data_IF_332367023005
#
_entry.id   IF_332367023005
#
_cell.length_a   1.000
_cell.length_b   1.000
_cell.length_c   1.000
_cell.angle_alpha   90.00
_cell.angle_beta   90.00
_cell.angle_gamma   90.00
#
_symmetry.space_group_name_H-M   'P 1'
#
loop_
_entity.id
_entity.type
_entity.pdbx_description
1 polymer ?
#
# COMPACT_ATOMS: atom_id res chain seq x y z
N UNK A 1 -44.96 24.59 39.97
CA UNK A 1 -45.49 24.17 38.14
C UNK A 1 -43.96 24.65 37.25
N UNK A 2 -43.27 23.49 36.84
CA UNK A 2 -42.10 23.28 36.17
C UNK A 2 -41.08 23.93 35.16
N UNK A 3 -40.24 24.54 35.42
CA UNK A 3 -39.19 25.38 34.25
C UNK A 3 -39.14 24.22 33.27
N UNK A 4 -39.35 24.11 32.43
CA UNK A 4 -38.52 22.76 31.79
C UNK A 4 -37.19 23.63 30.86
N UNK A 5 -36.32 22.94 30.98
CA UNK A 5 -34.78 22.94 30.43
C UNK A 5 -34.50 21.89 29.44
N UNK A 6 -34.76 22.72 27.99
CA UNK A 6 -34.46 21.89 27.06
C UNK A 6 -33.05 22.21 26.88
N UNK A 7 -33.01 20.67 27.19
CA UNK A 7 -30.80 20.56 26.40
C UNK A 7 -31.02 20.17 24.98
N UNK A 8 -30.14 21.40 25.09
CA UNK A 8 -29.33 21.55 23.55
C UNK A 8 -28.20 20.18 23.15
N UNK A 9 -29.30 19.54 22.94
CA UNK A 9 -27.98 18.14 22.75
C UNK A 9 -27.39 18.64 21.43
N UNK A 10 -26.05 18.60 21.87
CA UNK A 10 -24.48 18.41 21.40
C UNK A 10 -24.66 17.62 19.95
N UNK A 11 -24.54 18.30 19.06
CA UNK A 11 -24.46 17.57 17.39
C UNK A 11 -23.00 16.97 17.68
N UNK A 12 -23.08 15.76 17.45
CA UNK A 12 -22.05 14.95 17.57
C UNK A 12 -21.07 15.00 16.03
N UNK A 13 -19.79 15.07 16.58
CA UNK A 13 -19.12 15.41 14.89
C UNK A 13 -18.80 14.52 13.98
N UNK A 14 -19.95 14.74 12.78
CA UNK A 14 -20.32 14.15 11.64
C UNK A 14 -18.64 14.04 11.42
N UNK A 15 -17.98 12.55 11.34
CA UNK A 15 -16.63 12.45 10.75
C UNK A 15 -16.95 12.75 9.30
N UNK A 16 -15.84 13.88 8.59
CA UNK A 16 -15.68 14.08 7.13
C UNK A 16 -15.77 12.79 6.62
N UNK A 17 -16.62 12.98 5.30
CA UNK A 17 -16.41 11.90 4.33
C UNK A 17 -15.55 11.62 3.77
N UNK A 18 -15.04 10.21 3.37
CA UNK A 18 -13.72 9.61 3.10
C UNK A 18 -13.80 10.11 1.84
N UNK A 19 -12.35 10.34 1.23
CA UNK A 19 -12.04 11.19 -0.32
C UNK A 19 -12.50 10.72 -1.35
N UNK A 20 -12.60 11.03 -2.06
CA UNK A 20 -12.96 10.43 -3.53
C UNK A 20 -12.33 11.07 -4.54
N UNK A 21 -12.03 9.78 -5.35
CA UNK A 21 -11.34 10.72 -6.83
C UNK A 21 -11.73 11.99 -7.49
N UNK A 22 -13.24 12.15 -7.05
CA UNK A 22 -13.78 13.53 -7.63
C UNK A 22 -13.55 14.57 -6.92
N UNK A 23 -12.51 14.37 -5.47
CA UNK A 23 -12.08 15.63 -4.63
C UNK A 23 -10.84 15.80 -5.36
N UNK A 24 -9.77 15.30 -6.31
CA UNK A 24 -8.64 15.76 -6.38
C UNK A 24 -9.09 16.55 -7.31
N UNK A 25 -8.03 17.72 -7.52
CA UNK A 25 -7.78 18.46 -8.40
C UNK A 25 -6.34 18.80 -9.22
N UNK A 26 -6.64 17.71 -10.39
CA UNK A 26 -6.10 17.33 -11.38
C UNK A 26 -5.75 18.22 -11.97
N UNK A 27 -6.70 19.26 -11.96
CA UNK A 27 -6.69 20.31 -13.11
C UNK A 27 -5.94 20.98 -12.68
N UNK A 28 -5.16 21.49 -11.51
CA UNK A 28 -4.20 22.07 -10.49
C UNK A 28 -2.78 21.40 -10.71
N UNK A 29 -2.45 20.41 -11.04
CA UNK A 29 -0.89 19.82 -11.48
C UNK A 29 -0.36 20.60 -12.12
N UNK A 30 0.90 20.68 -10.70
CA UNK A 30 2.19 21.53 -11.53
C UNK A 30 2.65 20.65 -12.24
N UNK A 31 2.40 20.23 -13.63
CA UNK A 31 3.30 19.44 -14.23
C UNK A 31 4.94 19.45 -14.06
N UNK A 32 5.22 20.69 -14.51
CA UNK A 32 7.05 20.91 -14.48
C UNK A 32 7.80 21.10 -12.86
N UNK A 33 6.63 20.32 -12.20
CA UNK A 33 7.11 19.94 -10.58
C UNK A 33 7.99 18.80 -10.97
N UNK A 34 7.49 18.09 -11.39
CA UNK A 34 7.39 16.56 -11.66
C UNK A 34 7.63 15.92 -13.07
N UNK A 35 7.56 16.36 -14.12
CA UNK A 35 7.90 15.64 -15.23
C UNK A 35 8.77 15.58 -15.71
N UNK A 36 10.01 16.27 -14.94
CA UNK A 36 11.71 15.76 -15.40
C UNK A 36 12.34 14.91 -14.42
N UNK A 37 11.39 14.73 -13.65
CA UNK A 37 12.04 13.68 -12.14
C UNK A 37 12.01 11.87 -13.07
N UNK A 38 12.70 11.84 -12.98
CA UNK A 38 12.79 10.36 -13.58
C UNK A 38 12.61 8.94 -12.37
N UNK A 39 13.31 9.69 -11.02
CA UNK A 39 12.18 8.27 -10.43
C UNK A 39 11.35 8.53 -10.03
N UNK A 40 10.79 9.59 -9.73
CA UNK A 40 8.93 9.89 -9.57
C UNK A 40 8.14 9.27 -11.30
N UNK A 41 8.49 9.36 -12.30
CA UNK A 41 8.34 8.85 -13.67
C UNK A 41 8.11 7.30 -13.07
N UNK A 42 9.22 6.38 -13.20
CA UNK A 42 9.19 5.62 -12.94
C UNK A 42 8.51 4.90 -11.09
N UNK A 43 8.14 5.58 -10.34
CA UNK A 43 7.59 4.96 -9.36
C UNK A 43 6.18 5.25 -8.97
N UNK A 44 5.61 6.47 -9.55
CA UNK A 44 4.40 6.53 -9.58
C UNK A 44 3.72 5.28 -11.61
N UNK A 45 4.23 5.60 -12.36
CA UNK A 45 4.32 4.60 -12.91
C UNK A 45 3.73 3.17 -12.68
N UNK A 46 4.72 2.99 -11.82
CA UNK A 46 4.83 1.24 -11.19
C UNK A 46 3.86 1.04 -10.28
N UNK A 47 3.31 1.82 -9.49
CA UNK A 47 2.65 1.95 -8.29
C UNK A 47 1.03 2.10 -8.88
N UNK A 48 0.70 2.77 -10.06
CA UNK A 48 -0.66 2.71 -11.03
C UNK A 48 -0.56 1.67 -11.40
N UNK A 49 0.08 0.91 -12.20
CA UNK A 49 -0.03 -0.89 -12.12
C UNK A 49 -0.42 -1.74 -11.48
N UNK A 50 0.39 -1.57 -10.62
CA UNK A 50 0.34 -2.56 -8.99
C UNK A 50 -1.23 -1.91 -8.58
N UNK A 51 -1.22 -1.14 -8.23
CA UNK A 51 -2.93 -0.17 -7.68
C UNK A 51 -4.03 -0.75 -8.49
N UNK A 52 -3.80 -0.75 -9.91
CA UNK A 52 -4.67 -1.00 -10.62
C UNK A 52 -5.30 -2.45 -11.17
N UNK A 53 -3.88 -3.30 -10.79
CA UNK A 53 -4.29 -5.18 -10.98
C UNK A 53 -4.49 -5.30 -9.57
N UNK A 54 -4.82 -4.69 -8.09
CA UNK A 54 -5.36 -5.37 -7.11
C UNK A 54 -6.49 -5.67 -6.52
N UNK A 55 -7.58 -5.58 -7.85
CA UNK A 55 -8.52 -5.87 -7.95
C UNK A 55 -9.01 -7.62 -8.29
N UNK A 56 -8.23 -8.19 -8.78
CA UNK A 56 -8.51 -9.53 -9.05
C UNK A 56 -8.39 -10.04 -7.43
N UNK A 57 -7.57 -9.77 -6.68
CA UNK A 57 -7.22 -10.05 -5.44
C UNK A 57 -8.37 -10.09 -4.46
N UNK A 58 -9.26 -8.67 -4.81
CA UNK A 58 -9.89 -8.73 -3.56
C UNK A 58 -11.60 -9.35 -3.57
N UNK A 59 -11.80 -9.72 -5.00
CA UNK A 59 -12.82 -10.89 -5.20
C UNK A 59 -12.66 -12.24 -4.04
N UNK A 60 -10.85 -12.62 -4.53
CA UNK A 60 -10.52 -13.76 -4.40
C UNK A 60 -10.26 -13.69 -2.73
N UNK A 61 -10.17 -12.79 -1.81
CA UNK A 61 -9.83 -12.45 -0.69
C UNK A 61 -11.50 -12.62 -0.13
N UNK A 62 -12.17 -11.73 -0.77
CA UNK A 62 -13.58 -12.03 0.18
C UNK A 62 -14.32 -13.44 0.29
N UNK A 63 -13.83 -14.09 -0.94
CA UNK A 63 -14.24 -15.57 -1.37
C UNK A 63 -13.37 -16.32 0.06
N UNK A 64 -12.12 -16.44 0.34
CA UNK A 64 -11.53 -16.75 1.20
C UNK A 64 -11.64 -16.76 2.81
N UNK A 65 -12.47 -15.72 2.60
CA UNK A 65 -13.21 -15.46 4.01
C UNK A 65 -15.24 -15.07 4.14
N UNK A 66 -15.41 -16.22 3.28
CA UNK A 66 -16.92 -16.66 2.86
C UNK A 66 -17.81 -16.67 4.41
N UNK A 67 -17.02 -17.92 5.26
CA UNK A 67 -17.29 -18.16 6.66
C UNK A 67 -17.21 -17.22 7.79
N UNK A 68 -16.91 -15.96 7.05
CA UNK A 68 -16.79 -15.00 7.80
C UNK A 68 -17.52 -13.70 7.90
N UNK A 69 -18.93 -13.43 7.51
CA UNK A 69 -19.70 -12.81 6.74
C UNK A 69 -19.13 -11.28 7.20
N UNK A 70 -18.76 -10.65 8.36
CA UNK A 70 -18.36 -9.55 9.00
C UNK A 70 -17.00 -9.11 8.30
N UNK A 71 -15.96 -10.03 7.95
CA UNK A 71 -15.06 -10.05 7.72
C UNK A 71 -15.20 -9.37 5.65
N UNK A 72 -15.98 -10.76 5.11
CA UNK A 72 -16.09 -10.61 3.93
C UNK A 72 -17.05 -9.62 3.26
N UNK A 73 -17.41 -8.61 3.99
CA UNK A 73 -18.60 -7.71 3.76
C UNK A 73 -17.85 -6.50 3.93
N UNK A 74 -17.11 -6.42 4.91
CA UNK A 74 -16.16 -4.94 4.89
C UNK A 74 -14.91 -5.36 3.78
N UNK A 75 -14.54 -6.59 3.22
CA UNK A 75 -13.63 -6.74 2.55
C UNK A 75 -14.35 -5.68 0.22
N UNK A 76 -15.40 -6.74 0.41
CA UNK A 76 -15.96 -6.11 -0.66
C UNK A 76 -17.16 -5.17 -0.98
N UNK A 77 -17.23 -4.24 0.04
CA UNK A 77 -17.96 -3.27 0.38
C UNK A 77 -17.29 -2.04 0.73
N UNK A 78 -15.66 -2.10 0.89
CA UNK A 78 -15.14 -0.89 2.01
C UNK A 78 -13.71 -1.40 0.99
N UNK A 79 -13.32 -2.41 1.62
CA UNK A 79 -12.12 -2.45 1.14
C UNK A 79 -11.69 -2.37 -0.27
N UNK A 80 -12.28 -3.49 -0.84
CA UNK A 80 -11.92 -3.29 -2.84
C UNK A 80 -12.59 -1.92 -3.14
N UNK A 81 -13.36 -1.72 -2.92
CA UNK A 81 -13.75 -0.27 -3.32
C UNK A 81 -12.92 1.07 -3.17
N UNK A 82 -11.87 1.09 -1.90
CA UNK A 82 -10.78 1.51 -1.54
C UNK A 82 -10.08 1.69 -2.52
N UNK A 83 -8.95 0.08 -3.06
CA UNK A 83 -7.75 -0.25 -3.43
C UNK A 83 -8.18 0.15 -5.24
N UNK A 84 -9.30 -0.02 -5.61
CA UNK A 84 -9.45 0.65 -6.95
C UNK A 84 -9.66 1.85 -6.95
N UNK A 85 -10.02 2.27 -5.88
CA UNK A 85 -9.79 4.24 -6.17
C UNK A 85 -8.88 4.41 -6.34
N UNK A 86 -7.64 3.95 -5.70
CA UNK A 86 -6.13 4.39 -5.41
C UNK A 86 -5.53 3.82 -6.74
N UNK A 87 -6.00 2.72 -7.36
CA UNK A 87 -5.35 2.52 -8.63
C UNK A 87 -5.95 3.54 -9.92
N UNK A 88 -7.24 4.01 -9.60
CA UNK A 88 -7.90 4.93 -10.48
C UNK A 88 -7.16 6.33 -10.41
N UNK A 89 -7.03 6.75 -9.34
CA UNK A 89 -6.31 8.17 -9.10
C UNK A 89 -5.19 8.42 -9.05
N UNK A 90 -4.08 7.05 -9.80
CA UNK A 90 -2.94 7.21 -9.66
C UNK A 90 -2.50 7.00 -11.06
N UNK A 91 -3.50 6.48 -11.61
CA UNK A 91 -4.09 5.90 -13.48
C UNK A 91 -4.08 7.77 -14.07
N UNK A 92 -4.84 8.15 -12.98
CA UNK A 92 -5.08 9.62 -13.55
C UNK A 92 -4.16 10.96 -13.32
N UNK A 93 -3.43 10.55 -12.05
CA UNK A 93 -2.37 11.34 -12.22
C UNK A 93 -1.43 11.38 -13.07
N UNK A 94 -0.72 10.05 -13.48
CA UNK A 94 0.26 9.73 -14.66
C UNK A 94 0.26 10.29 -15.71
N UNK A 95 -1.48 9.76 -16.41
CA UNK A 95 -1.89 10.14 -17.43
C UNK A 95 -1.78 11.58 -17.79
N UNK A 96 -2.33 12.61 -16.58
CA UNK A 96 -2.05 14.02 -16.30
C UNK A 96 -1.04 14.69 -16.47
N UNK A 97 0.33 13.94 -15.87
CA UNK A 97 1.56 14.41 -15.91
C UNK A 97 2.89 13.99 -16.90
N UNK A 98 2.56 12.97 -17.70
CA UNK A 98 2.94 11.77 -18.73
C UNK A 98 1.98 11.61 -19.82
N UNK A 99 1.54 12.44 -20.47
CA UNK A 99 0.36 12.09 -21.27
C UNK A 99 0.54 11.21 -22.62
N UNK A 100 2.06 11.07 -22.93
CA UNK A 100 2.28 10.69 -24.21
C UNK A 100 2.83 8.72 -23.83
N UNK A 101 2.89 8.49 -22.71
CA UNK A 101 3.33 7.32 -22.16
C UNK A 101 2.13 6.56 -22.62
N UNK A 102 2.18 5.32 -23.23
CA UNK A 102 1.00 4.86 -23.87
C UNK A 102 0.62 3.93 -22.62
N UNK A 103 -0.26 4.46 -21.70
CA UNK A 103 -0.40 3.69 -20.42
C UNK A 103 -0.97 2.24 -20.28
N UNK A 104 -2.36 2.77 -21.19
CA UNK A 104 -2.87 0.91 -21.36
C UNK A 104 -2.21 -0.52 -21.62
N UNK A 105 -1.37 0.10 -23.15
CA UNK A 105 -0.48 -1.18 -23.16
C UNK A 105 0.12 -1.59 -22.41
N UNK A 106 1.35 -0.50 -22.15
CA UNK A 106 1.69 -1.12 -20.74
C UNK A 106 1.41 -2.13 -19.68
N UNK A 107 0.39 -1.17 -18.98
CA UNK A 107 -0.58 -1.74 -18.27
C UNK A 107 -1.12 -3.68 -18.96
N UNK A 108 -1.28 -3.59 -20.10
CA UNK A 108 -1.88 -4.57 -20.38
C UNK A 108 -0.77 -5.94 -20.29
N UNK A 109 0.16 -5.26 -20.84
CA UNK A 109 1.62 -6.30 -21.02
C UNK A 109 2.15 -6.49 -19.09
N UNK A 110 2.16 -5.67 -18.77
CA UNK A 110 2.08 -5.62 -16.99
C UNK A 110 1.13 -6.35 -16.64
N UNK A 111 -0.08 -6.52 -16.50
CA UNK A 111 -1.20 -7.58 -16.58
C UNK A 111 -0.98 -8.82 -16.83
N UNK A 112 -0.74 -9.14 -18.23
CA UNK A 112 -0.79 -11.00 -18.55
C UNK A 112 0.48 -11.32 -18.10
N UNK A 113 1.52 -10.74 -17.12
CA UNK A 113 2.57 -11.41 -16.93
C UNK A 113 2.30 -11.59 -15.27
N UNK A 114 1.44 -10.32 -14.26
CA UNK A 114 1.28 -9.95 -13.16
C UNK A 114 0.19 -11.28 -12.65
N UNK A 115 -0.76 -11.21 -13.65
CA UNK A 115 -2.14 -11.93 -13.08
C UNK A 115 -1.76 -13.27 -13.15
N UNK A 116 -0.75 -14.06 -13.55
CA UNK A 116 -0.17 -15.31 -13.09
C UNK A 116 0.00 -14.96 -11.62
N UNK A 117 0.84 -14.32 -11.38
CA UNK A 117 1.50 -14.78 -9.81
C UNK A 117 -0.50 -14.06 -8.67
N UNK A 118 -0.89 -13.71 -9.00
CA UNK A 118 -2.40 -13.23 -7.67
C UNK A 118 -2.78 -14.63 -8.28
N UNK A 119 -2.91 -15.93 -7.74
CA UNK A 119 -3.73 -16.98 -7.64
C UNK A 119 -4.38 -16.89 -6.39
N UNK A 120 -5.41 -17.76 -6.00
CA UNK A 120 -6.08 -18.30 -4.80
C UNK A 120 -4.60 -19.19 -4.09
N UNK A 121 -3.96 -19.35 -4.26
CA UNK A 121 -2.84 -20.78 -4.13
C UNK A 121 -1.97 -19.77 -3.34
N UNK A 122 -1.94 -18.64 -3.84
CA UNK A 122 -0.93 -17.45 -3.06
C UNK A 122 -1.27 -17.22 -1.63
N UNK A 123 -2.71 -17.27 -1.42
CA UNK A 123 -3.13 -17.07 0.29
C UNK A 123 -2.82 -17.98 0.86
N UNK A 124 -2.79 -17.83 2.27
CA UNK A 124 -2.76 -18.53 3.45
C UNK A 124 -3.55 -19.35 3.53
N UNK A 125 -3.76 -20.80 3.52
CA UNK A 125 -4.94 -21.64 3.52
C UNK A 125 -5.74 -20.97 5.09
N UNK A 126 -4.52 -20.90 6.15
CA UNK A 126 -4.75 -20.42 7.58
C UNK A 126 -5.66 -19.23 7.64
N UNK A 127 -6.84 -18.46 7.72
CA UNK A 127 -7.29 -16.91 7.76
C UNK A 127 -6.65 -16.53 8.74
N UNK A 128 -6.32 -16.55 10.02
CA UNK A 128 -5.60 -15.72 10.61
C UNK A 128 -3.80 -15.33 10.40
N UNK A 129 -3.19 -16.11 9.55
CA UNK A 129 -2.03 -16.32 9.32
C UNK A 129 -2.17 -15.39 7.71
N UNK A 130 -3.58 -15.39 7.14
CA UNK A 130 -3.84 -14.50 5.62
C UNK A 130 -4.00 -13.29 6.25
N UNK A 131 -4.58 -13.11 7.23
CA UNK A 131 -4.80 -11.57 8.12
C UNK A 131 -3.58 -10.79 8.84
N UNK A 132 -2.57 -11.72 8.87
CA UNK A 132 -1.18 -11.48 9.53
C UNK A 132 -0.43 -11.31 8.04
N UNK A 133 -0.74 -11.63 7.49
CA UNK A 133 0.24 -11.30 6.03
C UNK A 133 -0.37 -9.92 5.51
N UNK A 134 -1.33 -9.87 5.20
CA UNK A 134 -2.59 -8.45 4.66
C UNK A 134 -1.69 -7.59 5.44
N UNK A 135 -1.20 -7.96 6.96
CA UNK A 135 -0.94 -6.25 7.79
C UNK A 135 0.42 -6.09 7.58
N UNK A 136 1.44 -7.09 6.96
CA UNK A 136 2.71 -6.96 5.88
C UNK A 136 2.57 -6.06 4.55
N UNK A 137 1.25 -6.37 3.97
CA UNK A 137 1.35 -5.63 2.83
C UNK A 137 0.51 -4.50 2.93
N UNK A 138 -0.18 -3.96 4.11
CA UNK A 138 -0.67 -2.57 4.11
C UNK A 138 0.62 -1.61 4.92
N UNK A 139 1.31 -2.50 5.50
CA UNK A 139 2.93 -2.11 6.10
C UNK A 139 3.69 -1.35 5.19
N UNK A 140 3.80 -2.64 4.24
CA UNK A 140 4.84 -2.04 2.98
C UNK A 140 3.83 -0.96 1.68
N UNK A 141 2.72 -1.06 1.66
CA UNK A 141 2.75 0.01 0.77
C UNK A 141 2.04 1.44 1.67
N UNK A 142 2.35 0.92 3.07
CA UNK A 142 2.07 2.56 3.85
C UNK A 142 3.20 3.40 3.50
N UNK A 143 4.47 2.67 4.13
CA UNK A 143 5.92 2.78 4.06
C UNK A 143 6.54 3.23 2.38
N UNK A 144 5.88 2.75 1.75
CA UNK A 144 5.84 3.00 0.26
C UNK A 144 5.42 4.45 0.07
N UNK A 145 4.10 5.03 0.39
CA UNK A 145 3.38 6.03 0.13
C UNK A 145 4.09 7.26 0.78
N UNK A 146 4.22 6.74 1.79
CA UNK A 146 5.04 7.88 2.46
C UNK A 146 6.66 8.09 2.48
N UNK A 147 7.20 7.04 1.42
CA UNK A 147 8.49 7.49 0.81
C UNK A 147 8.07 8.20 -0.61
N UNK A 148 7.33 8.18 -1.40
CA UNK A 148 7.03 8.55 -2.37
C UNK A 148 6.57 10.13 -2.02
N UNK A 149 5.85 10.56 -1.15
CA UNK A 149 4.94 11.82 -0.68
C UNK A 149 6.63 12.78 0.14
N UNK A 150 7.22 11.66 0.76
CA UNK A 150 8.75 13.23 0.62
C UNK A 150 9.67 13.23 -0.61
N UNK A 151 9.72 12.48 -1.86
CA UNK A 151 10.20 12.39 -3.03
C UNK A 151 9.57 13.54 -3.79
N UNK A 152 8.24 14.45 -3.33
CA UNK A 152 7.93 15.42 -4.19
C UNK A 152 6.86 16.57 -3.25
N UNK A 153 7.13 17.53 -3.59
CA UNK A 153 6.73 18.72 -3.06
C UNK A 153 5.53 19.36 -4.38
N UNK A 154 5.30 18.54 -4.99
CA UNK A 154 3.98 18.91 -5.92
C UNK A 154 2.42 18.66 -5.30
N UNK A 155 1.69 19.94 -4.89
CA UNK A 155 0.47 19.68 -3.76
C UNK A 155 0.04 18.27 -4.31
N UNK A 156 -0.38 18.50 -4.93
CA UNK A 156 -1.69 17.50 -5.64
C UNK A 156 -1.13 16.32 -5.51
N UNK A 157 -0.10 15.52 -5.91
CA UNK A 157 0.37 14.38 -5.71
C UNK A 157 0.86 14.26 -4.13
N UNK A 158 1.27 15.62 -3.36
CA UNK A 158 1.05 14.92 -1.98
C UNK A 158 0.36 14.90 -1.13
N UNK A 159 -1.14 15.35 -1.82
CA UNK A 159 -2.74 15.31 -1.49
C UNK A 159 -2.77 13.86 -1.66
N UNK A 160 -2.98 13.61 -2.74
CA UNK A 160 -2.94 12.13 -3.47
C UNK A 160 -2.50 10.58 -2.18
N UNK A 161 -0.83 11.18 -2.15
CA UNK A 161 -0.06 10.18 -1.35
C UNK A 161 -0.69 9.95 -0.66
N UNK A 162 -1.00 11.25 0.44
CA UNK A 162 -1.20 11.22 2.23
C UNK A 162 -2.75 10.68 2.23
N UNK A 163 -3.83 10.52 1.17
CA UNK A 163 -5.06 10.03 1.34
C UNK A 163 -4.43 8.44 0.73
N UNK A 164 -3.98 7.96 0.04
CA UNK A 164 -3.80 7.31 -0.33
C UNK A 164 -3.11 6.08 1.08
N UNK A 165 -2.26 6.86 1.42
CA UNK A 165 -1.44 6.01 2.88
C UNK A 165 -2.42 6.13 4.08
N UNK A 166 -3.00 7.40 4.00
CA UNK A 166 -4.16 7.23 5.19
C UNK A 166 -5.11 6.18 5.09
N UNK A 167 -5.72 5.79 4.05
CA UNK A 167 -6.36 4.40 3.60
C UNK A 167 -5.94 3.44 4.23
N UNK A 168 -4.22 3.12 3.92
CA UNK A 168 -3.64 1.52 4.17
C UNK A 168 -3.37 1.64 5.47
N UNK A 169 -3.19 2.90 6.31
CA UNK A 169 -2.91 2.42 7.70
C UNK A 169 -4.40 2.42 8.19
N UNK A 170 -5.58 3.00 7.46
CA UNK A 170 -6.62 2.07 7.93
C UNK A 170 -7.18 0.68 7.70
N UNK A 171 -6.72 0.15 6.49
CA UNK A 171 -6.55 -1.34 5.90
C UNK A 171 -5.80 -2.14 6.67
N UNK A 172 -4.54 -1.35 7.56
CA UNK A 172 -4.40 -1.82 8.16
C UNK A 172 -4.97 -2.56 9.90
N UNK A 173 -5.35 -1.62 10.25
CA UNK A 173 -6.00 -1.32 11.53
C UNK A 173 -6.93 -2.56 11.45
N UNK A 174 -7.78 -2.48 10.43
CA UNK A 174 -8.99 -4.07 10.05
C UNK A 174 -8.62 -5.23 10.34
N UNK A 175 -7.07 -4.65 9.37
CA UNK A 175 -7.05 -6.52 9.41
C UNK A 175 -6.35 -7.01 10.29
N UNK A 176 -6.03 -5.99 11.46
CA UNK A 176 -5.58 -6.57 12.77
C UNK A 176 -6.69 -6.32 13.78
N UNK A 177 -7.34 -5.91 13.43
CA UNK A 177 -8.91 -5.85 14.05
C UNK A 177 -9.34 -7.15 14.08
N UNK A 178 -9.54 -7.72 12.55
CA UNK A 178 -10.01 -8.65 12.11
C UNK A 178 -9.15 -10.18 12.81
N UNK A 179 -7.42 -10.18 12.43
CA UNK A 179 -6.66 -11.01 13.14
C UNK A 179 -6.62 -11.07 14.70
N UNK A 180 -6.70 -10.10 15.69
CA UNK A 180 -7.63 -10.67 16.86
C UNK A 180 -8.26 -11.06 17.12
N UNK A 181 -9.35 -10.65 16.46
CA UNK A 181 -11.12 -11.57 16.78
C UNK A 181 -11.12 -12.73 16.29
N UNK A 182 -10.27 -13.28 15.49
CA UNK A 182 -10.35 -14.98 14.97
C UNK A 182 -8.74 -15.50 15.88
N UNK A 183 -8.09 -14.69 16.45
CA UNK A 183 -7.04 -15.10 17.24
C UNK A 183 -7.71 -15.70 18.81
N UNK A 184 -8.43 -14.86 19.12
CA UNK A 184 -9.30 -14.84 20.07
C UNK A 184 -9.99 -16.49 20.20
N UNK A 185 -11.12 -16.31 19.05
CA UNK A 185 -12.02 -17.26 18.90
C UNK A 185 -10.79 -18.99 19.15
N UNK A 186 -9.91 -19.04 18.22
CA UNK A 186 -9.26 -20.52 17.56
C UNK A 186 -7.87 -20.04 17.27
N UNK A 187 -6.66 -19.57 18.31
CA UNK A 187 -5.53 -19.40 18.43
C UNK A 187 -4.15 -19.85 17.39
N UNK A 188 -3.42 -19.49 16.82
CA UNK A 188 -2.51 -19.82 16.48
C UNK A 188 -1.25 -19.33 17.45
N UNK A 189 -0.10 -20.21 17.26
CA UNK A 189 1.05 -20.02 17.72
C UNK A 189 1.90 -18.87 17.23
N UNK A 190 2.52 -17.94 18.10
CA UNK A 190 3.34 -17.47 17.70
C UNK A 190 4.67 -17.39 16.82
N UNK A 191 4.88 -18.97 16.68
CA UNK A 191 5.94 -19.67 15.81
C UNK A 191 5.16 -19.26 14.16
N UNK A 192 4.20 -19.52 14.01
CA UNK A 192 3.08 -19.52 13.12
C UNK A 192 2.82 -18.31 12.34
N UNK A 193 2.83 -17.53 13.20
CA UNK A 193 2.73 -15.50 13.05
C UNK A 193 3.73 -14.93 12.72
N UNK A 194 5.02 -15.66 13.20
CA UNK A 194 6.28 -14.92 12.74
C UNK A 194 6.66 -15.97 11.42
N UNK A 195 6.71 -17.12 11.06
CA UNK A 195 6.51 -17.59 9.96
C UNK A 195 5.68 -16.73 8.84
N UNK A 196 4.41 -16.26 8.69
CA UNK A 196 4.08 -15.88 8.26
C UNK A 196 4.38 -14.33 7.59
N UNK A 197 4.77 -13.83 8.85
CA UNK A 197 5.26 -12.31 8.61
C UNK A 197 6.59 -12.46 7.87
N UNK A 198 7.50 -13.22 7.92
CA UNK A 198 8.75 -13.27 7.77
C UNK A 198 8.32 -14.30 5.89
N UNK A 199 7.08 -14.86 5.31
CA UNK A 199 7.31 -15.57 4.40
C UNK A 199 6.89 -14.38 3.18
N UNK A 200 5.92 -13.72 3.93
CA UNK A 200 5.17 -12.16 2.97
C UNK A 200 6.11 -11.34 3.05
N UNK A 201 6.98 -10.87 3.83
CA UNK A 201 7.72 -10.20 3.67
C UNK A 201 9.04 -10.48 2.92
N UNK A 202 9.27 -11.88 3.12
CA UNK A 202 10.65 -12.30 1.53
C UNK A 202 10.00 -12.23 0.02
N UNK A 203 8.41 -12.77 0.05
CA UNK A 203 7.80 -12.40 -1.10
C UNK A 203 8.06 -11.08 -1.77
N UNK A 204 7.37 -10.17 -1.00
CA UNK A 204 7.43 -8.36 -1.14
C UNK A 204 9.30 -8.19 -1.80
N UNK A 205 10.01 -9.07 -1.00
CA UNK A 205 11.28 -8.62 -0.91
C UNK A 205 11.81 -9.16 -3.27
N UNK A 206 11.29 -9.91 -2.96
CA UNK A 206 11.59 -10.80 -4.27
C UNK A 206 10.28 -10.72 -5.31
N UNK A 207 9.80 -9.04 -5.33
CA UNK A 207 8.50 -9.08 -6.19
C UNK A 207 8.62 -8.34 -7.23
N UNK A 208 7.15 -8.48 -7.87
CA UNK A 208 6.71 -7.77 -8.96
C UNK A 208 6.80 -6.27 -9.01
N UNK A 209 7.75 -5.81 -8.45
CA UNK A 209 7.82 -4.08 -8.17
C UNK A 209 9.32 -4.18 -9.88
N UNK A 210 9.59 -5.02 -9.96
CA UNK A 210 10.96 -5.73 -11.08
C UNK A 210 9.98 -5.99 -11.78
N UNK A 211 8.93 -6.67 -12.19
CA UNK A 211 8.03 -6.37 -13.04
C UNK A 211 7.33 -5.58 -13.52
N UNK A 212 6.58 -4.74 -12.95
CA UNK A 212 5.77 -3.08 -13.04
C UNK A 212 7.27 -2.46 -13.42
N UNK A 213 8.68 -2.31 -13.32
CA UNK A 213 9.65 -1.42 -13.65
C UNK A 213 9.54 -1.71 -14.57
N UNK A 214 10.27 -3.08 -15.15
CA UNK A 214 10.42 -3.61 -16.58
C UNK A 214 8.97 -3.33 -17.62
N UNK A 215 8.37 -3.42 -17.42
CA UNK A 215 7.18 -2.68 -18.59
C UNK A 215 7.27 -1.92 -18.62
N UNK A 216 6.78 -0.80 -17.57
CA UNK A 216 6.92 1.03 -17.47
C UNK A 216 8.51 1.15 -18.50
N UNK A 217 9.25 0.62 -18.37
CA UNK A 217 10.76 0.52 -19.38
C UNK A 217 10.67 0.36 -20.62
N UNK A 218 10.43 -1.32 -20.75
CA UNK A 218 10.16 -0.79 -21.98
C UNK A 218 8.99 -0.34 -22.86
N UNK A 219 7.94 0.71 -22.26
CA UNK A 219 7.51 1.40 -22.89
C UNK A 219 7.15 2.94 -23.16
N UNK A 220 8.36 3.37 -21.88
CA UNK A 220 8.78 4.44 -21.48
C UNK A 220 9.11 5.75 -22.72
N UNK A 221 9.41 4.96 -24.14
CA UNK A 221 9.32 5.85 -25.08
C UNK A 221 10.47 6.69 -25.31
N UNK A 222 10.06 7.72 -25.65
CA UNK A 222 11.19 9.28 -25.46
C UNK A 222 10.99 9.45 -23.78
N UNK A 223 10.56 9.37 -23.22
CA UNK A 223 10.62 9.50 -21.54
C UNK A 223 12.01 9.41 -21.26
N UNK A 224 12.80 10.28 -20.78
CA UNK A 224 14.40 9.47 -20.30
C UNK A 224 15.41 9.45 -21.56
N UNK A 225 15.15 9.39 -22.38
CA UNK A 225 15.56 8.54 -23.73
C UNK A 225 17.00 9.55 -23.71
N UNK A 226 17.66 10.31 -23.08
CA UNK A 226 18.76 11.15 -23.26
C UNK A 226 19.54 10.17 -21.95
N UNK A 227 19.23 9.31 -21.33
CA UNK A 227 19.30 8.47 -20.10
C UNK A 227 20.50 7.51 -20.79
N UNK A 228 21.40 7.65 -20.51
CA UNK A 228 22.70 6.06 -21.31
C UNK A 228 22.62 5.25 -19.94
N UNK A 229 21.09 5.45 -19.00
CA UNK A 229 21.48 3.64 -17.65
C UNK A 229 20.71 2.61 -18.44
N UNK A 230 21.48 1.88 -18.38
CA UNK A 230 20.71 0.25 -18.50
C UNK A 230 19.61 0.20 -17.57
N UNK A 231 18.42 -0.64 -17.85
CA UNK A 231 17.57 -1.23 -17.03
C UNK A 231 17.78 -1.74 -15.28
N UNK A 232 18.86 -2.61 -15.62
CA UNK A 232 19.66 -2.95 -14.27
C UNK A 232 20.31 -1.94 -13.29
N UNK A 233 21.13 -0.47 -13.79
CA UNK A 233 21.19 0.46 -13.34
C UNK A 233 20.22 1.33 -12.56
N UNK A 234 19.17 1.31 -13.13
CA UNK A 234 18.08 2.04 -13.40
C UNK A 234 16.78 1.50 -11.64
N UNK A 235 16.95 0.08 -12.23
CA UNK A 235 16.16 -0.81 -10.93
C UNK A 235 16.97 -1.26 -10.22
N UNK A 236 18.34 -0.74 -9.80
CA UNK A 236 19.26 -0.42 -8.32
C UNK A 236 19.04 0.57 -7.90
N UNK A 237 18.84 1.77 -8.59
CA UNK A 237 18.91 2.50 -7.73
C UNK A 237 17.71 3.23 -7.46
N UNK A 238 16.59 2.77 -8.00
CA UNK A 238 15.17 2.72 -7.39
C UNK A 238 14.73 1.61 -5.79
N UNK A 239 15.38 0.69 -5.97
CA UNK A 239 15.71 -0.33 -4.61
C UNK A 239 16.30 1.12 -3.59
N UNK A 240 17.35 0.94 -3.96
CA UNK A 240 18.57 1.87 -3.42
C UNK A 240 17.49 3.26 -2.50
N UNK A 241 17.13 4.07 -3.68
CA UNK A 241 16.47 5.14 -3.20
C UNK A 241 15.17 4.88 -2.69
N UNK A 242 14.28 3.93 -2.41
CA UNK A 242 13.27 3.78 -1.68
C UNK A 242 13.59 2.82 -0.42
N UNK A 243 15.09 2.14 -0.48
CA UNK A 243 15.24 1.31 0.48
C UNK A 243 15.75 2.80 1.61
N UNK A 244 16.33 3.47 1.28
CA UNK A 244 17.20 4.41 2.06
C UNK A 244 16.40 5.32 3.01
N UNK A 245 14.94 5.79 2.07
CA UNK A 245 14.06 6.31 2.41
C UNK A 245 13.05 5.95 3.05
N UNK A 246 12.87 4.56 3.31
CA UNK A 246 11.49 3.73 3.56
C UNK A 246 12.07 4.61 5.36
N UNK A 247 10.25 4.87 5.88
CA UNK A 247 10.43 4.95 7.74
C UNK A 247 10.58 4.02 8.11
N UNK A 248 11.95 3.07 8.49
CA UNK A 248 11.99 1.53 9.29
C UNK A 248 11.09 1.22 10.43
N UNK A 249 11.50 3.02 11.25
CA UNK A 249 10.97 2.51 12.07
C UNK A 249 9.09 2.10 12.72
N UNK A 250 8.69 2.64 11.65
CA UNK A 250 6.88 2.67 11.15
C UNK A 250 6.72 1.01 10.75
N UNK A 251 7.59 0.75 10.10
CA UNK A 251 7.26 -0.48 9.19
C UNK A 251 7.94 -1.47 10.46
N UNK A 252 8.51 -1.34 11.36
CA UNK A 252 8.93 -2.13 12.46
C UNK A 252 7.87 -2.12 13.45
N UNK A 253 7.32 -0.97 13.55
CA UNK A 253 6.57 -0.91 14.58
C UNK A 253 4.68 -1.46 14.44
N UNK A 254 4.63 -1.77 12.92
CA UNK A 254 3.35 -2.03 12.33
C UNK A 254 3.64 -3.45 12.46
N UNK A 255 4.80 -4.18 12.10
CA UNK A 255 5.32 -5.53 11.57
C UNK A 255 5.07 -6.12 13.48
N UNK A 256 5.36 -5.42 13.83
CA UNK A 256 5.47 -6.26 15.72
C UNK A 256 3.98 -6.23 15.93
N UNK A 257 2.92 -5.85 15.53
CA UNK A 257 1.73 -6.05 16.09
C UNK A 257 0.97 -7.38 15.93
N UNK A 258 0.93 -7.68 14.78
CA UNK A 258 0.82 -9.00 14.81
C UNK A 258 0.92 -10.20 15.60
N UNK A 259 2.24 -9.98 15.81
CA UNK A 259 2.55 -10.70 17.10
C UNK A 259 2.13 -10.59 18.72
N UNK A 260 1.56 -10.02 18.80
CA UNK A 260 0.69 -9.69 20.35
C UNK A 260 1.92 -9.66 21.15
N UNK A 261 2.49 -9.39 21.44
CA UNK A 261 3.11 -9.59 22.56
C UNK A 261 2.94 -8.50 23.51
N UNK A 262 3.88 -8.99 24.74
CA UNK A 262 3.12 -7.87 26.05
C UNK A 262 4.02 -7.10 25.77
N UNK A 263 3.16 -5.55 26.23
CA UNK A 263 3.92 -4.11 25.63
C UNK A 263 5.41 -4.27 26.42
N UNK A 264 5.89 -4.97 27.23
CA UNK A 264 7.43 -4.36 27.88
C UNK A 264 8.12 -5.30 26.86
N UNK A 265 7.39 -6.88 26.82
CA UNK A 265 8.32 -7.59 25.17
C UNK A 265 8.91 -6.64 24.12
N UNK A 266 7.83 -6.06 23.87
CA UNK A 266 7.94 -4.88 22.32
C UNK A 266 8.20 -4.15 22.39
N UNK A 267 8.28 -3.23 23.57
CA UNK A 267 9.36 -2.48 23.79
C UNK A 267 10.74 -2.62 23.64
N UNK A 268 11.06 -3.90 24.21
CA UNK A 268 12.11 -4.06 24.62
C UNK A 268 13.40 -4.68 23.12
N UNK A 269 12.14 -5.31 22.36
CA UNK A 269 12.87 -5.71 20.92
C UNK A 269 12.71 -4.87 20.02
N UNK A 270 11.64 -3.66 20.17
CA UNK A 270 11.48 -2.83 18.85
C UNK A 270 12.60 -2.14 18.57
N UNK A 271 13.27 -1.43 19.46
CA UNK A 271 14.57 -0.87 19.26
C UNK A 271 15.45 -0.93 19.27
N UNK A 272 15.90 -2.44 19.27
CA UNK A 272 16.94 -2.68 18.55
C UNK A 272 16.71 -3.23 17.00
N UNK A 273 15.48 -3.81 16.55
CA UNK A 273 15.23 -3.86 15.31
C UNK A 273 14.69 -2.90 14.77
N UNK A 274 14.02 -2.14 15.12
CA UNK A 274 14.48 -0.73 14.37
C UNK A 274 15.64 0.12 13.84
N UNK A 275 16.96 0.01 14.90
CA UNK A 275 18.11 0.35 14.37
C UNK A 275 18.65 -0.53 13.65
N UNK A 276 18.62 -2.00 14.08
CA UNK A 276 19.26 -2.85 12.79
C UNK A 276 18.62 -2.48 11.18
N UNK A 277 17.18 -2.33 11.14
CA UNK A 277 16.39 -2.35 10.18
C UNK A 277 17.03 -1.01 9.22
N UNK A 278 16.94 0.07 10.21
CA UNK A 278 17.48 1.78 9.30
C UNK A 278 19.47 1.40 9.36
N UNK A 279 20.05 0.72 9.83
CA UNK A 279 21.69 0.18 9.66
C UNK A 279 21.25 -0.43 7.99
N UNK A 280 20.74 -1.57 8.37
CA UNK A 280 20.31 -2.10 6.96
C UNK A 280 19.95 -1.51 5.85
N UNK A 281 19.10 -0.68 5.92
CA UNK A 281 18.51 0.42 4.89
C UNK A 281 19.05 1.04 4.62
N UNK A 282 20.22 1.59 5.26
CA UNK A 282 21.29 3.17 4.69
C UNK A 282 22.18 2.46 3.96
N UNK A 283 22.17 1.07 3.99
CA UNK A 283 23.42 0.25 2.80
C UNK A 283 22.81 0.18 1.45
#
# INVERSE_FOLDING_TARGET
MQQNLSYSSTDGKRGSPHWRIEDIAFAEIDRAAVENNEDLFFLLMSASFIETGSDTYATNLAEHYAAYPEIASWLKDHWEAEELQHGQSLRAYVETVWPEFPWQQAYDSFFAEYSKLCTMEELYPDQRLEMVARCVVETGTTAYYHTLRELSNEPVLTELLDNIRSDEVSHYKHFLKYFKQLQDQSPVGRVRIAGALYGRLKELRESDSDIALRHVWAHKGRYFAGSSRRFEDLARHIYELVSRRLPADLAVRMLLKPMLLPARVEGLIRTPISKLATRVMSY
#
